data_IF_003660551822
#
_entry.id   IF_003660551822
#
_cell.length_a   1.000
_cell.length_b   1.000
_cell.length_c   1.000
_cell.angle_alpha   90.00
_cell.angle_beta   90.00
_cell.angle_gamma   90.00
#
_symmetry.space_group_name_H-M   'P 1'
#
loop_
_entity.id
_entity.type
_entity.pdbx_description
1 polymer ?
#
# COMPACT_ATOMS: atom_id res chain seq x y z
N UNK A 1 20.13 1.11 19.18
CA UNK A 1 18.73 2.09 19.13
C UNK A 1 17.48 1.13 19.37
N UNK A 2 16.52 1.77 20.34
CA UNK A 2 15.03 1.31 21.05
C UNK A 2 14.80 1.64 19.62
N UNK A 3 14.24 0.24 19.08
CA UNK A 3 13.02 0.54 17.52
C UNK A 3 12.18 0.85 17.91
N UNK A 4 11.11 0.44 19.33
CA UNK A 4 9.59 0.52 19.87
C UNK A 4 9.62 1.86 20.89
N UNK A 5 8.79 2.72 20.38
CA UNK A 5 7.79 3.48 21.31
C UNK A 5 6.49 2.96 21.59
N UNK A 6 6.52 2.53 22.88
CA UNK A 6 5.38 1.91 23.55
C UNK A 6 4.40 3.26 23.67
N UNK A 7 2.93 3.42 23.64
CA UNK A 7 1.72 4.40 24.14
C UNK A 7 0.75 3.57 25.10
N UNK A 8 1.25 2.28 24.66
CA UNK A 8 0.33 1.45 25.21
C UNK A 8 0.93 -0.16 25.36
N UNK A 9 0.32 -1.20 26.86
CA UNK A 9 1.92 -2.51 26.73
C UNK A 9 1.00 -3.31 25.53
N UNK A 10 -0.61 -3.57 25.48
CA UNK A 10 -0.61 -3.99 24.29
C UNK A 10 0.33 -3.95 23.12
N UNK A 11 1.58 -3.14 22.60
CA UNK A 11 1.93 -2.97 21.78
C UNK A 11 3.05 -4.50 21.57
N UNK A 12 3.66 -4.69 22.81
CA UNK A 12 4.15 -5.75 23.72
C UNK A 12 3.89 -7.35 22.69
N UNK A 13 2.42 -7.25 22.24
CA UNK A 13 1.34 -8.21 22.02
C UNK A 13 2.36 -8.52 19.82
N UNK A 14 2.27 -7.52 19.76
CA UNK A 14 2.54 -7.18 18.70
C UNK A 14 4.21 -7.25 18.29
N UNK A 15 5.14 -6.58 19.00
CA UNK A 15 6.56 -6.19 18.58
C UNK A 15 7.65 -6.79 20.29
N UNK A 16 7.95 -7.92 19.85
CA UNK A 16 8.75 -8.19 20.93
C UNK A 16 9.84 -7.26 21.33
N UNK A 17 10.94 -7.03 22.28
CA UNK A 17 12.06 -6.41 23.06
C UNK A 17 13.22 -6.71 21.93
N UNK A 18 12.92 -7.90 21.22
CA UNK A 18 14.36 -8.11 20.08
C UNK A 18 14.02 -7.94 18.86
N UNK A 19 13.33 -7.30 18.59
CA UNK A 19 12.76 -6.17 17.03
C UNK A 19 14.02 -6.37 16.46
N UNK A 20 14.38 -7.18 15.53
CA UNK A 20 15.32 -6.58 14.77
C UNK A 20 15.11 -6.03 13.27
N UNK A 21 15.11 -5.15 13.09
CA UNK A 21 15.54 -4.33 11.72
C UNK A 21 17.02 -4.48 10.55
N UNK A 22 16.22 -5.72 9.41
CA UNK A 22 17.32 -6.40 8.43
C UNK A 22 17.18 -5.68 6.99
N UNK A 23 18.07 -4.92 6.82
CA UNK A 23 18.28 -4.74 5.42
C UNK A 23 18.80 -5.84 4.27
N UNK A 24 18.19 -5.94 3.21
CA UNK A 24 17.69 -7.02 2.48
C UNK A 24 18.46 -7.22 1.33
N UNK A 25 18.34 -5.32 0.54
CA UNK A 25 18.63 -5.39 -0.56
C UNK A 25 18.50 -3.20 -0.47
N UNK A 26 19.48 -3.21 -1.78
CA UNK A 26 19.81 -1.50 -1.62
C UNK A 26 19.91 -1.02 -2.83
N UNK A 27 20.51 0.35 -3.34
CA UNK A 27 20.95 0.78 -4.75
C UNK A 27 19.53 0.95 -5.56
N UNK A 28 18.55 1.01 -5.04
CA UNK A 28 16.95 1.37 -5.48
C UNK A 28 17.29 3.33 -5.65
N UNK A 29 16.16 3.37 -6.47
CA UNK A 29 16.14 5.34 -6.38
C UNK A 29 15.04 5.75 -5.41
N UNK A 30 13.87 4.82 -5.87
CA UNK A 30 12.16 5.41 -4.49
C UNK A 30 11.42 3.54 -4.32
N UNK A 31 12.00 3.24 -3.44
CA UNK A 31 10.93 1.73 -3.12
C UNK A 31 9.63 2.00 -2.67
N UNK A 32 8.62 1.26 -3.54
CA UNK A 32 7.32 1.24 -2.77
C UNK A 32 6.47 0.22 -3.13
N UNK A 33 5.26 -0.06 -2.61
CA UNK A 33 4.68 -1.09 -3.13
C UNK A 33 5.19 -2.35 -2.97
N UNK A 34 5.16 -3.15 -1.75
CA UNK A 34 6.01 -4.26 -1.56
C UNK A 34 5.01 -5.49 -1.26
N UNK A 35 4.96 -6.22 -1.77
CA UNK A 35 3.89 -7.24 -2.33
C UNK A 35 4.57 -8.97 -2.29
N UNK A 36 3.85 -9.53 -1.55
CA UNK A 36 4.43 -11.12 -1.07
C UNK A 36 3.77 -12.47 -2.06
N UNK A 37 4.78 -12.90 -2.68
CA UNK A 37 4.09 -13.70 -3.63
C UNK A 37 4.79 -15.46 -3.13
N UNK A 38 3.54 -15.85 -2.56
CA UNK A 38 3.58 -16.55 -1.40
C UNK A 38 4.15 -17.76 -2.45
N UNK A 39 3.27 -18.42 -3.36
CA UNK A 39 3.68 -19.75 -4.53
C UNK A 39 4.90 -19.60 -4.74
N UNK A 40 5.69 -18.22 -5.15
CA UNK A 40 6.77 -18.57 -5.80
C UNK A 40 8.04 -18.21 -4.07
N UNK A 41 7.69 -17.81 -2.85
CA UNK A 41 8.72 -17.40 -2.18
C UNK A 41 9.73 -16.38 -2.47
N UNK A 42 8.78 -15.02 -2.84
CA UNK A 42 9.75 -13.86 -3.19
C UNK A 42 8.78 -12.77 -3.28
N UNK A 43 9.23 -11.70 -2.51
CA UNK A 43 8.54 -9.94 -2.77
C UNK A 43 9.06 -9.52 -4.46
N UNK A 44 7.45 -8.76 -4.94
CA UNK A 44 7.82 -8.02 -5.62
C UNK A 44 7.86 -6.47 -4.99
N UNK A 45 8.34 -5.52 -5.28
CA UNK A 45 8.60 -4.09 -4.94
C UNK A 45 8.60 -3.57 -6.22
N UNK A 46 8.08 -2.18 -6.12
CA UNK A 46 8.61 -0.93 -7.42
C UNK A 46 9.40 -0.02 -6.65
N UNK A 47 10.65 0.22 -7.97
CA UNK A 47 11.45 1.67 -8.16
C UNK A 47 10.81 2.72 -8.76
N UNK A 48 10.15 3.08 -8.08
CA UNK A 48 9.26 4.40 -9.31
C UNK A 48 10.15 4.96 -10.42
N UNK A 49 11.06 5.61 -9.60
CA UNK A 49 11.99 6.69 -10.77
C UNK A 49 12.50 5.70 -12.05
N UNK A 50 12.99 4.37 -11.33
CA UNK A 50 13.37 3.53 -12.53
C UNK A 50 13.01 2.92 -13.32
N UNK A 51 11.56 3.14 -12.87
CA UNK A 51 10.50 2.32 -13.57
C UNK A 51 10.48 1.12 -14.00
N UNK A 52 10.22 0.64 -13.30
CA UNK A 52 11.19 -1.18 -12.79
C UNK A 52 9.83 -1.73 -11.56
N UNK A 53 9.82 -2.98 -11.68
CA UNK A 53 9.40 -3.67 -10.71
C UNK A 53 10.28 -4.45 -10.33
N UNK A 54 10.74 -4.56 -8.84
CA UNK A 54 12.02 -5.59 -8.66
C UNK A 54 11.07 -6.94 -8.06
N UNK A 55 11.77 -8.19 -8.12
CA UNK A 55 11.85 -9.19 -7.17
C UNK A 55 12.69 -9.30 -6.32
N UNK A 56 12.99 -10.03 -4.97
CA UNK A 56 14.02 -10.25 -4.26
C UNK A 56 13.30 -11.95 -3.32
N UNK A 57 14.40 -12.33 -3.52
CA UNK A 57 14.50 -13.53 -3.06
C UNK A 57 15.49 -13.99 -1.99
N UNK A 58 15.27 -15.07 -1.19
CA UNK A 58 16.35 -14.93 0.01
C UNK A 58 17.77 -15.85 -0.60
N UNK A 59 17.12 -16.50 -2.01
CA UNK A 59 18.16 -17.35 -2.70
C UNK A 59 19.26 -16.26 -4.05
N UNK A 60 18.53 -15.59 -4.53
CA UNK A 60 18.81 -14.74 -5.51
C UNK A 60 18.78 -13.11 -5.39
N UNK A 61 18.46 -13.05 -4.17
CA UNK A 61 18.68 -11.59 -3.68
C UNK A 61 17.58 -10.73 -4.73
N UNK A 62 18.05 -9.47 -4.68
CA UNK A 62 17.20 -8.33 -5.40
C UNK A 62 17.65 -8.31 -7.23
N UNK A 63 16.45 -8.55 -8.25
CA UNK A 63 16.65 -8.86 -9.45
C UNK A 63 15.70 -8.11 -10.48
N UNK A 64 15.51 -7.96 -11.64
CA UNK A 64 14.32 -6.98 -12.44
C UNK A 64 13.40 -7.87 -12.51
N UNK A 65 12.30 -7.66 -12.15
CA UNK A 65 10.83 -8.42 -12.60
C UNK A 65 10.14 -7.77 -13.91
N UNK A 66 9.69 -6.66 -14.03
CA UNK A 66 9.21 -5.76 -14.80
C UNK A 66 9.79 -4.77 -15.23
N UNK A 67 10.45 -4.25 -16.97
CA UNK A 67 10.91 -3.12 -16.93
C UNK A 67 10.28 -3.13 -18.79
N UNK A 68 9.71 -2.45 -19.31
CA UNK A 68 9.38 -0.78 -18.39
C UNK A 68 7.81 -1.13 -17.42
N UNK A 69 8.25 -1.03 -16.13
CA UNK A 69 7.10 -0.52 -15.34
C UNK A 69 5.75 0.20 -15.35
N UNK A 70 5.94 1.27 -16.42
CA UNK A 70 5.14 2.46 -16.17
C UNK A 70 5.40 3.19 -15.54
N UNK A 71 6.62 3.48 -14.43
CA UNK A 71 6.46 3.99 -13.07
C UNK A 71 5.69 3.64 -12.03
N UNK A 72 5.58 2.12 -11.49
CA UNK A 72 4.37 1.21 -11.08
C UNK A 72 4.62 1.96 -9.85
N UNK A 73 4.03 1.85 -8.63
CA UNK A 73 3.71 2.35 -7.61
C UNK A 73 3.08 1.13 -6.31
N UNK A 74 2.30 1.55 -6.03
CA UNK A 74 1.29 0.23 -5.05
C UNK A 74 1.39 -1.22 -6.31
N UNK A 75 1.63 -2.30 -5.29
CA UNK A 75 1.58 -3.14 -6.16
C UNK A 75 0.18 -4.54 -5.06
N UNK A 76 -0.32 -5.22 -5.30
CA UNK A 76 -1.20 -6.32 -4.70
C UNK A 76 -1.28 -7.52 -5.75
N UNK A 77 -1.89 -8.56 -4.80
CA UNK A 77 -2.71 -9.58 -5.95
C UNK A 77 -3.70 -9.71 -5.70
N UNK A 78 -4.49 -10.37 -7.15
CA UNK A 78 -6.21 -10.27 -6.96
C UNK A 78 -6.45 -11.87 -6.37
N UNK A 79 -7.23 -12.48 -6.57
CA UNK A 79 -7.76 -13.47 -5.34
C UNK A 79 -7.42 -15.03 -6.89
N UNK A 80 -7.04 -14.77 -7.73
CA UNK A 80 -6.43 -15.27 -8.67
C UNK A 80 -4.80 -15.68 -8.71
N UNK A 81 -3.93 -14.96 -7.87
CA UNK A 81 -2.43 -14.93 -7.48
C UNK A 81 -2.11 -13.37 -8.91
N UNK A 82 -2.70 -12.92 -9.30
CA UNK A 82 -2.42 -12.15 -10.48
C UNK A 82 -1.90 -10.96 -10.06
N UNK A 83 -0.97 -10.34 -10.36
CA UNK A 83 -0.10 -8.96 -10.57
C UNK A 83 -1.30 -7.81 -10.15
N UNK A 84 -1.55 -7.01 -9.61
CA UNK A 84 -2.34 -5.96 -9.99
C UNK A 84 -1.41 -4.85 -9.83
N UNK A 85 -1.28 -3.68 -10.44
CA UNK A 85 0.11 -2.48 -10.17
C UNK A 85 -0.85 -1.37 -10.70
N UNK A 86 -1.01 -0.40 -9.66
CA UNK A 86 -0.79 1.16 -9.98
C UNK A 86 0.63 1.50 -10.83
N UNK A 87 0.00 2.57 -12.12
CA UNK A 87 0.84 2.93 -13.16
C UNK A 87 0.97 4.31 -13.27
N UNK A 88 2.08 5.39 -12.41
CA UNK A 88 1.29 6.61 -12.33
C UNK A 88 2.02 7.36 -14.13
N UNK A 89 2.96 6.89 -15.05
CA UNK A 89 3.15 7.36 -16.42
C UNK A 89 1.59 6.55 -16.87
N UNK A 90 1.14 5.48 -17.06
CA UNK A 90 -0.45 4.95 -17.53
C UNK A 90 -1.32 5.61 -17.02
N UNK A 91 -1.27 5.94 -16.00
CA UNK A 91 -2.66 7.19 -15.30
C UNK A 91 -3.59 5.64 -15.37
N UNK A 92 -2.81 4.76 -15.32
CA UNK A 92 -3.86 3.41 -14.81
C UNK A 92 -3.77 2.24 -13.91
N UNK A 93 -4.79 1.21 -13.48
CA UNK A 93 -4.85 0.22 -12.72
C UNK A 93 -4.53 -0.72 -14.05
N UNK A 94 -3.18 -1.68 -13.92
CA UNK A 94 -3.45 -3.18 -14.55
C UNK A 94 -2.85 -4.14 -14.04
N UNK A 95 -3.21 -5.44 -14.48
CA UNK A 95 -3.08 -6.48 -14.33
C UNK A 95 -2.34 -7.70 -15.10
N UNK A 96 -1.27 -8.06 -14.44
CA UNK A 96 -0.44 -9.19 -15.34
C UNK A 96 -1.26 -10.38 -15.35
N UNK A 97 -1.76 -10.54 -16.89
CA UNK A 97 -2.48 -12.03 -16.90
C UNK A 97 -1.50 -13.41 -16.81
N UNK A 98 -1.82 -14.34 -16.68
CA UNK A 98 -0.91 -15.74 -16.53
C UNK A 98 -0.18 -16.00 -17.68
N UNK A 99 -0.56 -15.65 -19.01
CA UNK A 99 0.50 -15.21 -20.10
C UNK A 99 1.51 -13.94 -20.00
N UNK A 100 1.74 -13.45 -18.96
CA UNK A 100 2.59 -12.57 -19.06
C UNK A 100 2.23 -11.06 -19.55
N UNK A 101 0.90 -11.15 -20.03
CA UNK A 101 0.26 -9.89 -20.40
C UNK A 101 -0.44 -9.11 -19.86
N UNK A 102 -0.13 -7.43 -20.03
CA UNK A 102 -0.42 -6.68 -18.58
C UNK A 102 -1.45 -5.97 -19.61
N UNK A 103 -3.05 -6.01 -19.19
CA UNK A 103 -3.67 -5.35 -19.27
C UNK A 103 -4.50 -4.30 -18.49
N UNK A 104 -5.11 -3.61 -18.65
CA UNK A 104 -5.73 -2.09 -17.96
C UNK A 104 -6.97 -2.67 -17.65
N UNK A 105 -7.19 -2.23 -16.02
CA UNK A 105 -8.05 -2.70 -15.77
C UNK A 105 -9.37 -1.39 -14.86
N UNK A 106 -8.25 -0.30 -14.76
CA UNK A 106 -9.23 0.81 -14.70
C UNK A 106 -8.30 2.31 -15.75
N UNK A 107 -8.60 2.91 -16.57
CA UNK A 107 -7.95 3.81 -16.99
C UNK A 107 -8.54 5.36 -17.18
N UNK A 108 -9.93 5.40 -16.37
CA UNK A 108 -10.55 6.22 -16.69
C UNK A 108 -12.34 6.27 -17.53
N UNK A 109 -12.85 7.20 -17.06
CA UNK A 109 -14.18 7.34 -17.24
C UNK A 109 -14.47 8.55 -18.35
N UNK A 110 -15.69 8.53 -19.37
CA UNK A 110 -16.29 9.52 -19.65
C UNK A 110 -15.52 10.21 -20.43
N UNK A 111 -14.20 9.89 -21.11
CA UNK A 111 -13.05 10.76 -21.65
C UNK A 111 -11.54 11.33 -20.78
N UNK A 112 -12.12 11.39 -19.42
CA UNK A 112 -11.36 11.60 -18.75
C UNK A 112 -10.46 10.77 -17.95
N UNK A 113 -9.07 10.84 -17.98
CA UNK A 113 -8.00 9.77 -17.47
C UNK A 113 -7.78 10.09 -16.17
N UNK A 114 -7.90 8.61 -15.12
CA UNK A 114 -7.64 8.70 -13.82
C UNK A 114 -6.02 9.50 -13.39
N UNK A 115 -5.75 10.71 -12.25
CA UNK A 115 -5.24 11.06 -11.89
C UNK A 115 -3.27 10.28 -12.02
N UNK A 116 -2.95 9.54 -10.59
CA UNK A 116 -1.98 9.17 -11.26
C UNK A 116 -2.26 7.64 -10.19
N UNK A 117 -2.97 6.52 -10.18
CA UNK A 117 -2.85 5.92 -9.08
C UNK A 117 -2.21 5.25 -8.79
N UNK A 118 -2.01 5.51 -6.80
CA UNK A 118 -0.85 5.29 -6.32
C UNK A 118 -0.68 3.78 -5.05
N UNK A 119 -1.59 3.53 -4.41
CA UNK A 119 -2.20 2.39 -3.69
C UNK A 119 -2.90 1.59 -4.09
N UNK A 120 -3.10 0.45 -3.88
CA UNK A 120 -4.08 -0.33 -4.47
C UNK A 120 -4.18 -1.53 -3.29
N UNK A 121 -5.60 -2.38 -3.34
CA UNK A 121 -6.19 -3.74 -2.50
C UNK A 121 -7.04 -4.31 -3.36
N UNK A 122 -6.88 -5.40 -3.07
CA UNK A 122 -8.63 -5.84 -3.67
C UNK A 122 -9.20 -6.54 -3.22
N UNK A 123 -9.86 -6.81 -2.83
CA UNK A 123 -11.42 -7.09 -2.19
C UNK A 123 -11.29 -8.75 -2.52
N UNK A 124 -12.30 -9.46 -1.37
CA UNK A 124 -12.42 -11.09 -1.30
C UNK A 124 -13.16 -11.23 -2.01
N UNK A 125 -14.23 -10.08 -2.98
CA UNK A 125 -15.40 -10.37 -3.75
C UNK A 125 -15.07 -10.39 -5.44
N UNK A 126 -13.27 -9.66 -5.25
CA UNK A 126 -12.82 -9.44 -6.77
C UNK A 126 -12.61 -8.55 -7.22
N UNK A 127 -13.44 -7.67 -6.52
CA UNK A 127 -13.20 -5.72 -6.57
C UNK A 127 -11.54 -5.73 -6.34
N UNK A 128 -11.60 -4.26 -7.39
CA UNK A 128 -10.34 -3.67 -6.63
C UNK A 128 -10.29 -2.15 -5.88
N UNK A 129 -9.81 -1.58 -4.87
CA UNK A 129 -10.01 -0.43 -4.62
C UNK A 129 -8.71 0.55 -4.33
N UNK A 130 -8.37 1.44 -5.06
CA UNK A 130 -7.46 2.06 -5.49
C UNK A 130 -7.16 3.52 -5.01
N UNK A 131 -6.11 4.28 -4.26
CA UNK A 131 -6.25 5.71 -4.52
C UNK A 131 -5.73 6.25 -5.66
N UNK A 132 -5.80 7.53 -6.09
CA UNK A 132 -6.13 8.16 -7.29
C UNK A 132 -5.66 9.62 -7.01
N UNK A 133 -4.45 10.07 -6.21
CA UNK A 133 -3.92 11.32 -5.82
C UNK A 133 -2.96 11.64 -7.04
N UNK A 134 -2.50 13.23 -7.30
CA UNK A 134 -2.39 13.67 -8.80
C UNK A 134 -0.63 13.66 -8.13
N UNK A 135 0.00 12.61 -7.26
CA UNK A 135 1.96 12.97 -7.36
C UNK A 135 2.19 12.87 -8.64
N UNK A 136 1.97 11.67 -9.11
CA UNK A 136 2.68 11.82 -10.27
C UNK A 136 2.20 12.32 -11.63
N UNK A 137 1.23 13.10 -11.48
CA UNK A 137 1.21 14.51 -12.66
C UNK A 137 1.96 15.59 -12.02
N UNK A 138 2.68 15.95 -10.99
CA UNK A 138 3.57 17.08 -10.63
C UNK A 138 4.64 16.93 -11.32
N UNK A 139 5.52 15.61 -11.40
CA UNK A 139 6.83 15.77 -12.11
C UNK A 139 7.12 14.84 -12.35
N UNK A 140 8.09 14.77 -13.53
CA UNK A 140 8.79 13.05 -14.33
C UNK A 140 9.82 12.53 -13.55
N UNK A 141 9.81 12.69 -12.30
CA UNK A 141 10.84 11.89 -11.48
C UNK A 141 9.92 10.79 -11.39
N UNK A 142 8.75 10.73 -10.77
CA UNK A 142 8.09 9.86 -10.30
C UNK A 142 6.37 9.37 -11.45
N UNK A 143 6.11 10.40 -12.32
CA UNK A 143 5.46 10.00 -13.23
C UNK A 143 5.72 10.87 -14.86
N UNK A 144 4.75 11.30 -15.04
CA UNK A 144 4.80 12.11 -16.20
C UNK A 144 3.78 13.43 -15.87
N UNK A 145 4.60 14.44 -16.22
CA UNK A 145 3.80 15.70 -15.60
C UNK A 145 2.87 16.17 -16.79
N UNK A 146 1.46 16.28 -15.89
CA UNK A 146 -0.08 16.64 -16.94
C UNK A 146 -0.53 17.26 -15.72
N UNK A 147 -2.04 18.08 -16.30
CA UNK A 147 -3.02 18.66 -15.89
C UNK A 147 -3.76 17.18 -15.55
N UNK A 148 -4.75 17.59 -13.93
CA UNK A 148 -5.91 16.84 -13.83
C UNK A 148 -6.97 16.76 -14.75
N UNK A 149 -7.54 15.74 -14.97
CA UNK A 149 -9.01 15.51 -15.32
C UNK A 149 -10.10 15.50 -14.59
N UNK A 150 -9.33 15.02 -13.73
CA UNK A 150 -10.88 15.10 -12.73
C UNK A 150 -10.43 16.48 -11.75
N UNK A 151 -11.30 17.29 -11.12
CA UNK A 151 -11.33 18.35 -9.97
C UNK A 151 -11.06 17.55 -8.71
N UNK A 152 -11.14 16.24 -8.42
CA UNK A 152 -11.14 15.65 -6.98
C UNK A 152 -9.25 14.48 -7.43
N UNK A 153 -9.07 14.62 -5.50
CA UNK A 153 -8.13 13.10 -5.47
C UNK A 153 -9.32 12.25 -4.58
N UNK A 154 -9.46 11.05 -4.80
CA UNK A 154 -10.09 9.96 -4.51
C UNK A 154 -9.80 8.53 -4.44
N UNK A 155 -10.98 8.00 -3.90
CA UNK A 155 -10.58 6.45 -4.04
C UNK A 155 -11.67 6.15 -4.94
N UNK A 156 -11.12 5.07 -6.03
CA UNK A 156 -12.16 4.73 -6.75
C UNK A 156 -11.86 2.66 -6.28
N UNK A 157 -13.23 2.00 -7.16
CA UNK A 157 -13.44 1.01 -7.15
C UNK A 157 -13.65 0.56 -8.47
N UNK A 158 -12.48 -0.71 -9.05
CA UNK A 158 -12.61 -1.07 -10.20
C UNK A 158 -13.37 -2.38 -9.51
N UNK A 159 -14.92 -2.54 -10.74
CA UNK A 159 -15.69 -3.69 -10.42
C UNK A 159 -15.54 -4.78 -11.19
N UNK A 160 -15.69 -6.21 -10.94
CA UNK A 160 -15.63 -7.56 -11.66
C UNK A 160 -16.10 -7.66 -12.98
N UNK A 161 -17.19 -6.61 -13.46
CA UNK A 161 -17.80 -6.17 -14.62
C UNK A 161 -17.43 -4.82 -15.05
N UNK A 162 -16.39 -4.66 -14.46
CA UNK A 162 -15.50 -3.56 -15.44
C UNK A 162 -15.90 -2.46 -15.13
N UNK A 163 -16.98 -2.05 -14.68
CA UNK A 163 -17.55 -0.70 -13.97
C UNK A 163 -16.54 0.19 -13.02
N UNK A 164 -16.06 1.38 -13.16
CA UNK A 164 -15.35 1.92 -12.56
C UNK A 164 -16.10 3.41 -11.91
N UNK A 165 -16.00 3.25 -10.24
CA UNK A 165 -16.57 4.02 -9.69
C UNK A 165 -15.90 4.66 -8.91
N UNK A 166 -16.18 6.45 -8.76
CA UNK A 166 -15.52 6.91 -7.70
C UNK A 166 -16.31 6.80 -6.34
N UNK A 167 -15.29 6.33 -4.97
CA UNK A 167 -16.12 5.76 -4.23
C UNK A 167 -16.10 6.82 -3.04
N UNK A 168 -14.80 7.86 -3.23
CA UNK A 168 -14.61 8.80 -2.19
C UNK A 168 -14.01 10.06 -3.45
N UNK A 169 -14.54 11.16 -2.96
CA UNK A 169 -13.85 12.36 -3.79
C UNK A 169 -12.86 12.84 -2.99
N UNK A 170 -13.27 13.07 -1.44
CA UNK A 170 -12.82 14.10 -0.54
C UNK A 170 -11.44 14.24 0.30
N UNK A 171 -10.51 13.77 -0.73
CA UNK A 171 -9.19 14.05 -0.40
C UNK A 171 -8.07 15.12 -0.90
N UNK A 172 -7.02 15.36 -0.19
CA UNK A 172 -5.93 15.95 0.01
C UNK A 172 -5.19 15.55 -1.16
N UNK A 173 -4.60 14.61 -0.54
CA UNK A 173 -3.59 13.08 -1.23
C UNK A 173 -3.46 11.83 -0.63
N UNK A 174 -5.13 11.00 -1.16
CA UNK A 174 -5.76 9.90 -0.61
C UNK A 174 -4.16 8.66 -1.22
N UNK A 175 -3.43 7.82 -0.22
CA UNK A 175 -2.61 6.81 -0.09
C UNK A 175 -2.69 5.84 -0.10
N UNK A 176 -2.15 5.02 1.50
CA UNK A 176 -2.32 3.52 1.32
C UNK A 176 -3.63 3.35 1.56
N UNK A 177 -4.31 2.11 1.59
CA UNK A 177 -5.82 1.60 1.69
C UNK A 177 -5.28 -0.21 2.06
N UNK A 178 -6.46 -0.36 3.13
CA UNK A 178 -6.40 -1.39 3.16
C UNK A 178 -7.72 -1.81 3.97
N UNK A 179 -8.72 -2.89 3.79
CA UNK A 179 -9.80 -3.42 4.67
C UNK A 179 -9.28 -3.89 6.31
N UNK A 180 -10.20 -3.86 6.83
CA UNK A 180 -10.84 -4.33 7.99
C UNK A 180 -10.36 -6.18 8.03
N UNK A 181 -10.33 -6.68 8.88
CA UNK A 181 -10.13 -8.11 8.38
C UNK A 181 -11.36 -8.63 7.68
N UNK A 182 -12.52 -8.16 8.12
CA UNK A 182 -14.07 -8.59 7.78
C UNK A 182 -14.08 -8.36 6.58
N UNK A 183 -13.61 -6.98 6.02
CA UNK A 183 -13.70 -6.02 5.13
C UNK A 183 -15.26 -5.36 4.97
N UNK A 184 -15.56 -4.98 6.25
CA UNK A 184 -16.94 -4.14 6.65
C UNK A 184 -15.92 -2.56 6.43
N UNK A 185 -14.95 -2.42 6.87
CA UNK A 185 -14.63 -0.89 7.05
C UNK A 185 -13.30 -0.83 6.00
N UNK A 186 -12.98 0.13 5.18
CA UNK A 186 -11.63 0.44 4.30
C UNK A 186 -11.20 1.74 5.00
N UNK A 187 -10.16 1.52 5.51
CA UNK A 187 -9.23 2.65 5.97
C UNK A 187 -8.52 3.19 4.43
N UNK A 188 -8.32 4.43 4.49
CA UNK A 188 -7.65 5.53 3.52
C UNK A 188 -6.84 6.68 4.11
N UNK A 189 -5.50 6.65 3.95
CA UNK A 189 -4.98 7.38 4.71
C UNK A 189 -4.72 8.95 3.64
N UNK A 190 -4.76 9.83 4.22
CA UNK A 190 -4.32 10.93 3.85
C UNK A 190 -3.08 11.78 3.91
N UNK A 191 -1.97 11.51 2.83
CA UNK A 191 -0.70 12.16 3.32
C UNK A 191 -0.48 13.74 3.37
N UNK A 192 -1.48 14.32 3.07
CA UNK A 192 -1.91 15.95 3.16
C UNK A 192 -2.14 15.92 4.27
N UNK A 193 -3.05 15.81 5.06
CA UNK A 193 -3.85 15.94 5.81
C UNK A 193 -3.48 15.32 7.13
N UNK A 194 -2.16 14.31 7.20
CA UNK A 194 -1.63 13.55 8.03
C UNK A 194 -2.41 12.65 8.98
N UNK A 195 -3.52 12.26 8.47
CA UNK A 195 -4.40 11.13 9.01
C UNK A 195 -4.90 9.67 8.21
N UNK A 196 -5.40 9.43 9.02
CA UNK A 196 -5.93 7.78 8.21
C UNK A 196 -7.76 8.19 9.02
N UNK A 197 -8.33 7.98 7.40
CA UNK A 197 -9.53 8.03 7.59
C UNK A 197 -10.06 6.44 7.29
N UNK A 198 -11.55 6.27 7.82
CA UNK A 198 -12.25 4.99 7.77
C UNK A 198 -13.43 5.19 7.41
N UNK A 199 -14.30 4.41 6.50
CA UNK A 199 -15.50 4.14 6.81
C UNK A 199 -16.15 2.82 6.10
N UNK A 200 -17.28 2.79 6.50
CA UNK A 200 -18.28 1.55 6.22
C UNK A 200 -18.47 1.60 4.69
N UNK A 201 -18.11 -0.31 4.68
CA UNK A 201 -18.16 -0.40 3.06
C UNK A 201 -19.83 -1.22 3.19
N UNK A 202 -20.50 -0.73 2.14
CA UNK A 202 -21.82 -1.50 1.94
C UNK A 202 -22.01 -2.97 0.68
N UNK A 203 -22.39 -3.18 1.16
CA UNK A 203 -23.07 -4.53 0.08
C UNK A 203 -22.67 -4.09 -1.50
N UNK A 204 -23.21 -2.77 -1.93
CA UNK A 204 -22.92 -3.32 -3.37
C UNK A 204 -21.22 -2.33 -3.83
N UNK A 205 -20.08 -2.14 -2.73
CA UNK A 205 -18.88 -1.62 -2.29
C UNK A 205 -19.02 -0.50 -2.67
N UNK A 206 -20.03 0.68 -2.25
CA UNK A 206 -19.88 2.20 -1.83
C UNK A 206 -19.55 2.37 -0.52
N UNK A 207 -18.54 3.26 -0.52
CA UNK A 207 -18.05 3.66 1.00
C UNK A 207 -19.20 4.48 2.18
N UNK A 208 -20.04 4.63 2.38
CA UNK A 208 -20.10 5.66 3.59
C UNK A 208 -19.76 5.97 5.18
N UNK A 209 -20.57 6.78 5.81
CA UNK A 209 -20.05 7.61 7.22
C UNK A 209 -18.38 7.38 7.15
N UNK A 210 -17.97 7.91 6.64
CA UNK A 210 -16.37 8.67 6.29
C UNK A 210 -16.10 9.37 7.56
N UNK A 211 -14.93 8.92 8.11
CA UNK A 211 -14.63 9.69 9.26
C UNK A 211 -12.93 9.86 9.33
N UNK A 212 -12.40 10.85 10.20
CA UNK A 212 -11.21 9.94 10.71
C UNK A 212 -10.66 9.35 11.94
N UNK A 213 -10.16 8.64 11.59
CA UNK A 213 -9.66 7.30 12.27
C UNK A 213 -8.74 7.86 13.48
N UNK A 214 -7.85 8.36 12.84
CA UNK A 214 -6.25 8.70 13.72
C UNK A 214 -5.52 9.72 13.09
N UNK A 215 -5.61 10.79 13.52
CA UNK A 215 -4.18 11.50 13.37
C UNK A 215 -2.53 11.31 13.39
N UNK A 216 -2.28 11.54 12.78
CA UNK A 216 -0.49 10.58 12.79
C UNK A 216 0.28 12.14 13.10
N UNK A 217 0.84 12.09 14.37
CA UNK A 217 1.85 13.01 14.73
C UNK A 217 3.22 12.58 15.01
N UNK A 218 4.34 13.45 14.66
CA UNK A 218 5.44 13.46 15.01
C UNK A 218 7.01 14.42 14.29
N UNK A 219 7.63 14.34 15.07
CA UNK A 219 8.79 14.88 14.08
C UNK A 219 9.78 14.24 13.18
N UNK A 220 9.73 13.22 13.02
CA UNK A 220 10.42 11.96 11.90
C UNK A 220 10.25 12.70 10.57
N UNK A 221 11.14 12.12 10.09
CA UNK A 221 10.36 12.14 8.18
C UNK A 221 9.34 11.42 7.89
N UNK A 222 8.84 11.93 6.88
CA UNK A 222 7.64 11.04 6.06
C UNK A 222 6.30 12.05 6.59
N UNK A 223 5.33 11.11 5.37
CA UNK A 223 4.07 11.40 6.04
C UNK A 223 3.27 9.83 5.90
N UNK A 224 1.81 10.24 5.96
CA UNK A 224 1.26 8.88 6.27
C UNK A 224 0.90 8.27 4.50
N UNK A 225 1.16 7.61 4.33
CA UNK A 225 1.65 6.55 3.23
C UNK A 225 1.32 5.21 2.61
N UNK A 226 1.95 4.13 2.64
CA UNK A 226 1.79 2.65 2.47
C UNK A 226 1.06 2.33 4.34
N UNK A 227 0.32 1.78 4.11
CA UNK A 227 -0.81 1.07 5.42
C UNK A 227 -0.55 -0.38 4.84
N UNK A 228 -1.76 -1.35 6.10
CA UNK A 228 -1.39 -2.47 6.05
C UNK A 228 -2.32 -3.10 7.55
N UNK A 229 -3.04 -4.02 7.28
CA UNK A 229 -3.91 -4.38 8.50
C UNK A 229 -3.64 -6.09 8.89
N UNK A 230 -3.24 -6.33 10.09
CA UNK A 230 -3.39 -8.01 10.59
C UNK A 230 -4.27 -8.56 11.37
N UNK A 231 -4.39 -9.86 11.07
CA UNK A 231 -5.62 -10.53 11.75
C UNK A 231 -6.35 -10.37 12.75
N UNK A 232 -5.84 -9.71 13.63
CA UNK A 232 -6.41 -8.99 14.86
C UNK A 232 -7.30 -7.60 14.18
N UNK A 233 -6.73 -7.15 13.44
CA UNK A 233 -7.60 -5.79 13.15
C UNK A 233 -6.72 -4.51 13.48
N UNK A 234 -5.83 -5.16 13.88
CA UNK A 234 -4.61 -3.89 14.33
C UNK A 234 -4.28 -2.67 12.96
N UNK A 235 -4.23 -1.40 12.70
CA UNK A 235 -3.91 -0.70 11.77
C UNK A 235 -2.44 -0.22 11.68
N UNK A 236 -1.54 -0.48 10.74
CA UNK A 236 -0.72 -0.10 10.94
C UNK A 236 -0.28 0.91 9.49
N UNK A 237 0.16 1.99 9.65
CA UNK A 237 0.23 2.83 8.45
C UNK A 237 2.16 3.61 8.86
N UNK A 238 2.54 3.45 8.04
CA UNK A 238 3.84 4.75 8.16
C UNK A 238 3.45 5.76 8.27
N UNK A 239 4.26 7.05 8.72
CA UNK A 239 4.30 7.98 8.98
C UNK A 239 5.21 8.58 9.58
N UNK A 240 5.08 10.10 10.22
CA UNK A 240 6.23 10.38 10.63
C UNK A 240 7.29 10.13 11.56
N UNK A 241 8.79 9.54 10.76
CA UNK A 241 9.73 8.91 11.47
C UNK A 241 9.68 7.79 11.93
N UNK A 242 8.49 6.82 11.27
CA UNK A 242 7.58 5.57 12.01
C UNK A 242 6.91 4.54 11.23
N UNK A 243 6.43 3.25 11.54
CA UNK A 243 5.27 2.89 11.70
C UNK A 243 4.54 3.53 12.49
N UNK A 244 3.46 3.76 12.63
CA UNK A 244 2.54 3.91 13.69
C UNK A 244 1.20 2.89 13.64
N UNK A 245 0.78 2.42 14.94
CA UNK A 245 0.07 1.31 15.30
C UNK A 245 -1.16 1.29 16.28
N UNK A 246 -2.17 1.00 15.74
CA UNK A 246 -3.61 1.84 16.35
C UNK A 246 -4.36 0.19 16.44
N UNK A 247 -5.08 -0.08 17.08
CA UNK A 247 -6.11 -0.94 17.65
C UNK A 247 -7.19 -0.68 16.44
N UNK A 248 -8.49 -1.71 16.39
CA UNK A 248 -9.26 -1.64 15.18
C UNK A 248 -10.13 -0.65 15.79
N UNK A 249 -10.65 0.06 16.88
CA UNK A 249 -11.08 1.24 17.26
C UNK A 249 -10.18 2.74 17.45
N UNK A 250 -9.36 2.43 16.63
CA UNK A 250 -8.44 4.06 16.79
C UNK A 250 -7.63 4.27 17.82
N UNK A 251 -7.42 3.37 19.33
CA UNK A 251 -6.90 3.42 20.43
C UNK A 251 -5.20 3.55 19.81
N UNK A 252 -4.35 3.98 20.00
CA UNK A 252 -2.91 4.54 19.82
C UNK A 252 -2.08 3.13 20.50
N UNK A 253 -1.57 2.50 20.09
CA UNK A 253 -0.44 1.53 20.67
C UNK A 253 0.92 1.95 21.03
N UNK A 254 1.62 2.70 19.61
CA UNK A 254 2.37 3.04 19.87
C UNK A 254 3.75 3.03 18.36
N UNK A 255 4.33 3.19 18.21
CA UNK A 255 5.35 3.36 17.13
C UNK A 255 6.31 2.13 16.72
N UNK A 256 7.07 1.62 15.70
CA UNK A 256 7.67 1.29 15.13
C UNK A 256 9.06 2.22 14.84
N UNK A 257 9.92 2.87 15.54
CA UNK A 257 10.84 3.88 15.24
C UNK A 257 11.91 3.55 14.19
N UNK A 258 11.71 3.08 12.92
CA UNK A 258 12.37 2.84 11.50
C UNK A 258 13.02 3.67 10.89
N UNK A 259 12.97 5.14 11.18
CA UNK A 259 13.27 6.17 10.09
C UNK A 259 12.16 6.42 8.63
N UNK A 260 12.14 6.89 7.90
CA UNK A 260 11.36 7.16 6.67
C UNK A 260 10.83 5.64 5.85
N UNK A 261 10.00 5.53 5.77
CA UNK A 261 9.73 4.01 5.11
C UNK A 261 8.49 4.33 4.45
N UNK A 262 8.01 3.98 3.13
CA UNK A 262 7.31 4.42 1.90
C UNK A 262 6.07 3.43 2.47
N UNK A 263 6.61 2.53 2.24
CA UNK A 263 5.46 1.41 2.26
C UNK A 263 5.65 0.24 2.78
N UNK A 264 4.74 -0.56 3.39
CA UNK A 264 4.90 -2.29 3.93
C UNK A 264 3.77 -2.96 3.68
N UNK A 265 4.40 -4.44 3.92
CA UNK A 265 3.43 -5.95 3.08
C UNK A 265 4.55 -6.98 3.96
N UNK A 266 3.05 -7.66 4.07
CA UNK A 266 3.43 -8.90 5.04
C UNK A 266 4.01 -9.95 4.29
N UNK A 267 4.17 -10.77 4.64
CA UNK A 267 5.20 -11.89 3.59
C UNK A 267 5.59 -13.48 4.76
N UNK A 268 6.20 -13.81 4.08
CA UNK A 268 6.83 -15.55 4.15
C UNK A 268 5.55 -16.37 4.39
N UNK A 269 6.12 -17.56 4.37
CA UNK A 269 4.99 -18.49 4.63
C UNK A 269 3.41 -18.18 5.76
N UNK A 270 4.39 -17.49 7.02
CA UNK A 270 3.46 -17.55 8.34
C UNK A 270 2.63 -16.21 8.16
N UNK A 271 3.32 -15.35 7.23
CA UNK A 271 2.64 -14.05 6.95
C UNK A 271 3.26 -13.13 8.31
N UNK A 272 4.32 -13.32 9.11
CA UNK A 272 4.75 -12.31 10.39
C UNK A 272 5.64 -11.74 9.95
N UNK A 273 6.47 -11.54 8.56
CA UNK A 273 7.40 -10.83 8.48
C UNK A 273 6.79 -9.50 7.51
N UNK A 274 7.37 -8.47 8.13
CA UNK A 274 6.58 -7.35 7.98
C UNK A 274 7.87 -6.54 6.70
N UNK A 275 7.70 -6.78 5.66
CA UNK A 275 8.75 -5.96 4.34
C UNK A 275 8.85 -4.38 4.51
N UNK A 276 9.29 -3.74 4.70
CA UNK A 276 9.61 -2.56 4.27
C UNK A 276 10.35 -1.70 3.02
N UNK A 277 9.81 -0.25 2.44
CA UNK A 277 10.31 -0.22 1.50
C UNK A 277 10.67 1.45 1.94
N UNK A 278 12.08 1.20 2.46
CA UNK A 278 12.88 1.87 3.29
C UNK A 278 13.92 3.43 2.24
N UNK A 279 12.67 3.64 1.64
CA UNK A 279 13.15 4.57 0.28
C UNK A 279 14.35 3.80 -0.47
N UNK A 280 15.56 3.68 -0.64
CA UNK A 280 16.08 3.40 -0.79
C UNK A 280 16.82 1.77 -1.22
N UNK A 281 16.21 0.96 -0.35
CA UNK A 281 16.05 -0.30 0.23
C UNK A 281 15.33 -0.72 0.77
N UNK A 282 15.44 -1.90 0.45
CA UNK A 282 13.77 -3.10 1.21
C UNK A 282 14.82 -3.98 2.16
N UNK A 283 13.80 -3.72 3.42
CA UNK A 283 14.32 -3.72 4.75
C UNK A 283 12.99 -5.22 5.21
N UNK A 284 13.23 -6.00 6.51
CA UNK A 284 11.91 -6.41 6.91
C UNK A 284 12.67 -6.48 8.02
N UNK A 285 11.17 -6.45 9.14
CA UNK A 285 10.80 -7.04 10.31
C UNK A 285 10.28 -8.00 10.57
N UNK A 286 10.13 -8.81 12.06
CA UNK A 286 9.50 -10.20 12.11
C UNK A 286 8.68 -9.43 13.44
N UNK A 287 7.12 -9.63 13.16
CA UNK A 287 5.93 -9.20 14.48
C UNK A 287 5.88 -10.64 15.05
N UNK A 288 4.78 -10.56 15.66
CA UNK A 288 4.42 -11.73 16.66
C UNK A 288 2.65 -11.89 15.59
N UNK A 289 2.78 -11.11 15.21
CA UNK A 289 0.46 -11.14 14.66
C UNK A 289 1.17 -11.02 13.08
N UNK A 290 0.38 -12.02 12.30
CA UNK A 290 0.23 -12.74 11.30
C UNK A 290 -0.19 -11.16 9.89
N UNK A 291 -0.17 -10.76 9.15
CA UNK A 291 -0.87 -10.14 8.43
C UNK A 291 -2.00 -10.73 7.60
N UNK A 292 -2.93 -10.10 6.87
CA UNK A 292 -3.84 -10.58 6.05
C UNK A 292 -3.18 -11.06 4.82
N UNK A 293 -3.50 -12.45 4.36
CA UNK A 293 -3.03 -13.08 3.35
C UNK A 293 -2.84 -12.74 2.11
N UNK A 294 -2.30 -12.24 0.78
CA UNK A 294 -2.56 -11.38 -0.12
C UNK A 294 -2.14 -12.68 -1.47
N UNK A 295 -3.62 -12.31 -2.70
CA UNK A 295 -2.96 -13.36 -3.22
C UNK A 295 -3.48 -15.09 -3.63
N UNK A 296 -4.35 -15.59 -2.67
CA UNK A 296 -4.99 -16.48 -2.99
C UNK A 296 -5.92 -16.73 -1.30
N UNK A 297 -6.75 -17.71 -2.11
CA UNK A 297 -7.12 -18.43 -0.08
C UNK A 297 -6.29 -19.39 -0.45
#
# INVERSE_FOLDING_TARGET
MTVIERADAALDHIAGPDLKYEKLADGFMFTEGPVWVRQGGYLLFSDIPAGRIHKWSPKEGASVYREPSFKSNGLTLDRQGRLIACEHVGRRVSRTEADGKVVAIARGIDGNRLNSPNDVVSKSDGATYFSDPDFGLRNDRIGAQAPKEFDFNGVWRAGTDGQLTPVAKDFSGPNGLAFSPDESVLYVDDTMKGHIRAFDVKKDGMLENGRVFAQLTGDGPGAPDGMKIDVEGNVYCTGPGCIHIYTSKGKFLGRLKLGHIANIGWGDDDWRTLYLASLTAICRIRLKIPGIPVGAK
#
